data_IF_476867407270
#
_entry.id   IF_476867407270
#
_cell.length_a   1.000
_cell.length_b   1.000
_cell.length_c   1.000
_cell.angle_alpha   90.00
_cell.angle_beta   90.00
_cell.angle_gamma   90.00
#
_symmetry.space_group_name_H-M   'P 1'
#
loop_
_entity.id
_entity.type
_entity.pdbx_description
1 polymer ?
#
# COMPACT_ATOMS: atom_id res chain seq x y z
N UNK A 1 -12.65 4.53 22.95
CA UNK A 1 -13.45 4.31 21.57
C UNK A 1 -12.01 3.96 20.74
N UNK A 2 -12.85 3.37 19.68
CA UNK A 2 -12.15 2.70 18.85
C UNK A 2 -11.17 3.74 17.56
N UNK A 3 -10.18 2.94 17.20
CA UNK A 3 -9.27 3.73 16.06
C UNK A 3 -9.66 3.18 14.31
N UNK A 4 -11.06 2.70 14.60
CA UNK A 4 -11.14 1.93 13.29
C UNK A 4 -10.61 2.98 12.07
N UNK A 5 -11.63 4.25 12.52
CA UNK A 5 -11.46 4.69 11.24
C UNK A 5 -10.13 5.35 10.68
N UNK A 6 -9.49 5.51 11.58
CA UNK A 6 -7.75 5.87 11.40
C UNK A 6 -7.51 4.60 10.31
N UNK A 7 -7.89 3.61 11.09
CA UNK A 7 -7.19 2.22 10.38
C UNK A 7 -7.51 2.40 8.80
N UNK A 8 -8.66 2.60 8.62
CA UNK A 8 -9.06 2.24 7.70
C UNK A 8 -8.79 3.23 6.74
N UNK A 9 -8.73 4.65 7.45
CA UNK A 9 -7.84 5.89 6.38
C UNK A 9 -6.71 5.38 5.76
N UNK A 10 -6.39 4.86 6.63
CA UNK A 10 -4.25 4.87 6.74
C UNK A 10 -4.62 3.61 5.44
N UNK A 11 -5.36 2.50 5.65
CA UNK A 11 -5.00 1.81 4.53
C UNK A 11 -6.06 2.37 3.22
N UNK A 12 -6.86 3.06 2.66
CA UNK A 12 -7.26 4.14 1.85
C UNK A 12 -6.28 4.63 0.83
N UNK A 13 -4.98 5.19 2.22
CA UNK A 13 -3.64 6.07 1.26
C UNK A 13 -2.91 5.11 1.01
N UNK A 14 -2.83 3.51 1.79
CA UNK A 14 -1.56 2.81 1.14
C UNK A 14 -2.26 2.06 0.13
N UNK A 15 -3.63 2.06 -0.35
CA UNK A 15 -4.29 2.08 -1.67
C UNK A 15 -3.89 3.03 -2.75
N UNK A 16 -3.81 4.02 -2.50
CA UNK A 16 -3.66 5.49 -3.22
C UNK A 16 -1.98 5.36 -3.82
N UNK A 17 -0.83 4.95 -2.71
CA UNK A 17 0.10 5.37 -3.04
C UNK A 17 0.53 3.72 -3.93
N UNK A 18 0.00 2.34 -3.45
CA UNK A 18 0.37 1.30 -4.51
C UNK A 18 -0.26 1.81 -5.84
N UNK A 19 -1.54 2.54 -5.91
CA UNK A 19 -1.95 2.51 -7.68
C UNK A 19 -1.03 3.52 -7.70
N UNK A 20 -0.05 4.83 -7.58
CA UNK A 20 0.63 5.59 -7.73
C UNK A 20 2.22 4.67 -8.41
N UNK A 21 2.55 3.93 -7.58
CA UNK A 21 3.60 3.09 -7.88
C UNK A 21 3.60 2.47 -9.13
N UNK A 22 1.95 1.95 -9.29
CA UNK A 22 1.85 1.16 -10.81
C UNK A 22 1.79 1.82 -11.78
N UNK A 23 1.21 3.35 -11.85
CA UNK A 23 1.59 4.21 -12.44
C UNK A 23 2.87 4.66 -12.95
N UNK A 24 3.93 5.23 -11.88
CA UNK A 24 5.32 5.35 -12.01
C UNK A 24 5.81 4.83 -13.08
N UNK A 25 5.61 3.27 -12.18
CA UNK A 25 6.55 2.23 -13.74
C UNK A 25 5.81 2.16 -14.47
N UNK A 26 4.97 2.15 -14.76
CA UNK A 26 3.94 1.98 -16.03
C UNK A 26 4.64 3.00 -17.01
N UNK A 27 4.83 4.20 -16.51
CA UNK A 27 4.84 5.48 -17.47
C UNK A 27 6.59 5.57 -17.03
N UNK A 28 7.26 4.41 -16.78
CA UNK A 28 8.65 4.71 -16.63
C UNK A 28 9.65 5.91 -16.05
N UNK A 29 8.92 6.05 -15.07
CA UNK A 29 9.21 7.56 -14.24
C UNK A 29 9.85 6.59 -12.46
N UNK A 30 10.88 6.48 -12.90
CA UNK A 30 11.80 5.51 -12.36
C UNK A 30 12.47 6.38 -10.68
N UNK A 31 12.48 7.38 -11.23
CA UNK A 31 13.13 8.66 -9.71
C UNK A 31 12.02 8.78 -9.12
N UNK A 32 10.78 8.91 -9.82
CA UNK A 32 9.32 8.83 -8.77
C UNK A 32 9.08 8.30 -8.18
N UNK A 33 8.86 6.87 -8.89
CA UNK A 33 9.03 5.19 -8.09
C UNK A 33 9.77 5.55 -7.29
N UNK A 34 10.74 5.50 -6.93
CA UNK A 34 11.76 5.06 -5.73
C UNK A 34 11.61 6.19 -4.33
N UNK A 35 10.77 7.95 -5.11
CA UNK A 35 10.85 8.42 -3.97
C UNK A 35 9.17 7.83 -3.45
N UNK A 36 8.56 7.52 -4.34
CA UNK A 36 7.16 6.90 -3.76
C UNK A 36 7.21 5.83 -3.18
N UNK A 37 8.01 4.50 -3.98
CA UNK A 37 8.29 3.79 -2.64
C UNK A 37 8.51 4.32 -0.91
N UNK A 38 9.53 5.18 -0.80
CA UNK A 38 9.36 5.35 0.33
C UNK A 38 8.75 5.65 0.68
N UNK A 39 7.47 6.51 0.39
CA UNK A 39 6.38 6.99 1.03
C UNK A 39 5.83 5.64 1.35
N UNK A 40 5.78 5.02 0.28
CA UNK A 40 4.93 3.38 0.82
C UNK A 40 5.52 2.99 1.79
N UNK A 41 6.32 2.72 2.07
CA UNK A 41 7.01 1.91 3.37
C UNK A 41 6.73 2.53 4.46
N UNK A 42 6.94 4.29 4.62
CA UNK A 42 6.47 4.49 5.76
C UNK A 42 5.25 4.40 6.18
N UNK A 43 4.19 4.60 4.86
CA UNK A 43 2.63 4.20 5.15
C UNK A 43 2.35 2.99 5.72
N UNK A 44 3.35 1.53 5.29
CA UNK A 44 3.07 0.37 5.80
C UNK A 44 3.91 0.20 7.14
N UNK A 45 4.66 0.70 7.38
CA UNK A 45 4.90 1.00 8.76
C UNK A 45 3.91 1.47 9.56
N UNK A 46 3.79 2.61 9.52
CA UNK A 46 2.39 3.66 10.26
C UNK A 46 1.15 2.25 10.07
N UNK A 47 1.03 2.08 9.50
CA UNK A 47 -0.11 1.11 9.64
C UNK A 47 0.32 0.05 10.32
N UNK A 48 1.04 -0.77 10.24
CA UNK A 48 1.51 -1.73 11.34
C UNK A 48 2.23 -1.46 13.05
N UNK A 49 1.85 -0.06 12.83
CA UNK A 49 1.87 0.52 14.23
C UNK A 49 0.46 1.02 14.71
N UNK A 50 -0.43 1.07 14.11
CA UNK A 50 -1.65 1.18 14.47
C UNK A 50 -2.57 -0.38 14.65
N UNK A 51 -2.12 -0.72 14.14
CA UNK A 51 -2.55 -2.23 13.98
C UNK A 51 -2.14 -2.95 15.58
N UNK A 52 -0.72 -2.63 16.04
CA UNK A 52 -0.47 -3.17 17.21
C UNK A 52 -1.51 -2.75 18.37
N UNK A 53 -1.43 -1.01 18.43
CA UNK A 53 -1.97 -0.09 19.08
C UNK A 53 -3.64 -1.15 19.18
N UNK A 54 -4.62 -1.29 18.16
CA UNK A 54 -5.74 -1.18 18.04
C UNK A 54 -5.71 -2.45 17.21
N UNK A 55 -6.27 -3.55 18.29
CA UNK A 55 -6.31 -4.67 17.36
C UNK A 55 -7.78 -4.64 16.74
N UNK A 56 -7.75 -4.97 14.50
CA UNK A 56 -8.74 -4.60 14.14
C UNK A 56 -10.00 -5.89 14.50
N UNK A 57 -11.24 -5.32 14.33
CA UNK A 57 -12.23 -6.33 14.75
C UNK A 57 -12.32 -7.01 13.54
N UNK A 58 -13.33 -8.28 13.72
CA UNK A 58 -13.53 -8.81 12.69
C UNK A 58 -14.35 -8.32 11.50
N UNK A 59 -14.93 -7.86 11.63
CA UNK A 59 -15.93 -6.78 10.90
C UNK A 59 -14.71 -5.64 9.88
N UNK A 60 -14.11 -5.15 10.43
CA UNK A 60 -12.62 -4.34 10.09
C UNK A 60 -11.96 -5.42 9.24
N UNK A 61 -11.18 -6.65 9.49
CA UNK A 61 -10.81 -7.26 8.78
C UNK A 61 -11.43 -7.49 7.57
N UNK A 62 -12.48 -7.91 7.43
CA UNK A 62 -13.21 -8.07 5.87
C UNK A 62 -13.52 -7.12 5.14
N UNK A 63 -13.29 -5.62 5.90
CA UNK A 63 -13.17 -4.27 4.86
C UNK A 63 -11.93 -4.19 4.80
N UNK A 64 -11.44 -4.42 5.25
CA UNK A 64 -9.54 -4.32 4.89
C UNK A 64 -9.24 -5.17 3.57
N UNK A 65 -9.76 -6.27 3.89
CA UNK A 65 -9.45 -7.73 2.82
C UNK A 65 -9.27 -7.20 0.99
N UNK A 66 -10.03 -6.51 0.82
CA UNK A 66 -10.56 -6.35 -0.63
C UNK A 66 -9.16 -5.44 -0.90
N UNK A 67 -8.81 -4.18 0.01
CA UNK A 67 -8.08 -3.03 -0.05
C UNK A 67 -6.25 -3.94 -0.07
N UNK A 68 -5.92 -5.50 0.82
CA UNK A 68 -4.65 -5.76 0.72
C UNK A 68 -4.74 -6.32 -0.49
N UNK A 69 -5.59 -7.11 -0.85
CA UNK A 69 -5.83 -7.73 -2.15
C UNK A 69 -5.40 -6.83 -3.14
N UNK A 70 -5.83 -5.91 -3.38
CA UNK A 70 -5.83 -4.79 -4.93
C UNK A 70 -4.19 -4.33 -4.18
N UNK A 71 -3.76 -4.13 -3.30
CA UNK A 71 -2.32 -3.53 -2.45
C UNK A 71 -1.42 -4.68 -3.19
N UNK A 72 -1.51 -5.98 -3.14
CA UNK A 72 -0.72 -6.87 -2.65
C UNK A 72 -0.77 -7.12 -4.79
N UNK A 73 -1.60 -7.04 -5.62
CA UNK A 73 -2.22 -7.28 -6.56
C UNK A 73 -1.07 -6.33 -7.25
N UNK A 74 -1.24 -4.85 -7.02
CA UNK A 74 -0.27 -3.81 -7.93
C UNK A 74 1.04 -4.43 -7.30
N UNK A 75 1.60 -4.38 -6.31
CA UNK A 75 2.52 -4.66 -5.83
C UNK A 75 3.59 -5.70 -6.73
N UNK A 76 2.41 -6.61 -7.25
CA UNK A 76 3.29 -7.70 -7.70
C UNK A 76 3.52 -7.44 -9.45
N UNK A 77 2.42 -6.18 -9.67
CA UNK A 77 2.76 -5.17 -11.02
C UNK A 77 4.24 -4.90 -10.95
N UNK A 78 4.26 -4.28 -10.08
CA UNK A 78 5.18 -3.25 -9.95
C UNK A 78 6.45 -4.04 -10.29
N UNK A 79 6.56 -4.81 -9.64
CA UNK A 79 7.55 -6.14 -9.49
C UNK A 79 8.28 -6.54 -10.96
N UNK A 80 6.88 -7.08 -11.66
CA UNK A 80 7.09 -7.48 -13.18
C UNK A 80 7.76 -6.29 -13.74
N UNK A 81 6.89 -5.37 -13.54
CA UNK A 81 7.56 -4.17 -14.58
C UNK A 81 9.06 -3.90 -14.32
N UNK A 82 9.82 -3.95 -12.91
CA UNK A 82 10.80 -3.99 -12.54
C UNK A 82 12.03 -4.49 -13.13
N UNK A 83 11.29 -6.05 -13.03
CA UNK A 83 11.99 -7.01 -13.70
C UNK A 83 12.56 -6.79 -15.56
N UNK A 84 11.45 -6.63 -15.92
CA UNK A 84 11.90 -6.12 -17.44
C UNK A 84 12.40 -5.22 -18.06
N UNK A 85 12.40 -4.43 -16.96
CA UNK A 85 13.28 -2.89 -17.06
C UNK A 85 15.38 -3.60 -17.03
N UNK A 86 15.22 -4.57 -15.97
CA UNK A 86 16.64 -5.02 -15.25
C UNK A 86 17.12 -5.81 -16.36
N UNK A 87 16.06 -6.87 -17.30
CA UNK A 87 16.47 -7.88 -18.08
C UNK A 87 17.34 -6.60 -19.31
#
# INVERSE_FOLDING_TARGET
>A
MNNAPHLYFAWQQLVEKSQLMLRLATEEQWDELIASEMAYVNAVQEIAHLTEEVAPSTTMQEQLRPMLRLILDNESKVKQLLQIRMD
#
